data_IF_749509733434
#
_entry.id   IF_749509733434
#
_cell.length_a   1.000
_cell.length_b   1.000
_cell.length_c   1.000
_cell.angle_alpha   90.00
_cell.angle_beta   90.00
_cell.angle_gamma   90.00
#
_symmetry.space_group_name_H-M   'P 1'
#
loop_
_entity.id
_entity.type
_entity.pdbx_description
1 polymer ?
#
# COMPACT_ATOMS: atom_id res chain seq x y z
N UNK A 1 -21.89 -2.77 -15.58
CA UNK A 1 -21.94 -2.75 -14.22
C UNK A 1 -21.72 -3.97 -13.92
N UNK A 2 -22.18 -5.21 -13.90
CA UNK A 2 -21.63 -6.35 -13.56
C UNK A 2 -20.45 -6.92 -13.87
N UNK A 3 -20.43 -7.16 -15.42
CA UNK A 3 -19.24 -7.20 -16.17
C UNK A 3 -18.38 -6.29 -16.03
N UNK A 4 -18.32 -5.18 -15.74
CA UNK A 4 -16.97 -3.92 -15.60
C UNK A 4 -16.96 -3.98 -13.94
N UNK A 5 -17.92 -4.65 -13.12
CA UNK A 5 -16.92 -5.23 -11.85
C UNK A 5 -16.61 -6.06 -11.59
N UNK A 6 -16.88 -7.45 -12.49
CA UNK A 6 -16.11 -8.34 -12.37
C UNK A 6 -14.56 -8.39 -13.32
N UNK A 7 -14.72 -7.62 -14.59
CA UNK A 7 -13.57 -7.18 -14.50
C UNK A 7 -12.71 -6.58 -14.34
N UNK A 8 -12.90 -5.41 -13.05
CA UNK A 8 -12.24 -4.91 -12.20
C UNK A 8 -11.54 -5.54 -10.94
N UNK A 9 -12.61 -6.38 -10.70
CA UNK A 9 -12.57 -7.56 -9.29
C UNK A 9 -11.20 -8.23 -9.86
N UNK A 10 -11.17 -8.94 -10.99
CA UNK A 10 -10.42 -9.89 -12.14
C UNK A 10 -8.85 -8.84 -11.96
N UNK A 11 -8.86 -7.86 -11.73
CA UNK A 11 -7.69 -6.87 -11.93
C UNK A 11 -6.82 -6.74 -10.78
N UNK A 12 -7.85 -7.17 -9.48
CA UNK A 12 -7.16 -6.65 -8.30
C UNK A 12 -6.24 -7.88 -8.54
N UNK A 13 -4.86 -7.06 -7.45
CA UNK A 13 -3.79 -8.22 -7.04
C UNK A 13 -4.08 -9.00 -6.01
N UNK A 14 -5.44 -8.89 -5.40
CA UNK A 14 -5.64 -10.19 -4.05
C UNK A 14 -6.15 -11.07 -4.95
N UNK A 15 -7.01 -10.81 -5.98
CA UNK A 15 -7.97 -12.14 -6.48
C UNK A 15 -7.25 -12.69 -7.50
N UNK A 16 -5.99 -12.11 -8.02
CA UNK A 16 -5.16 -12.80 -9.06
C UNK A 16 -5.15 -14.27 -8.76
N UNK A 17 -5.38 -15.19 -9.87
CA UNK A 17 -5.03 -16.66 -10.15
C UNK A 17 -6.04 -17.24 -9.18
N UNK A 18 -7.24 -16.74 -9.23
CA UNK A 18 -8.73 -17.43 -8.95
C UNK A 18 -9.31 -17.65 -10.26
N UNK A 19 -10.06 -19.06 -9.87
CA UNK A 19 -10.62 -19.65 -10.91
C UNK A 19 -11.97 -18.67 -11.01
N UNK A 20 -12.82 -18.66 -12.00
CA UNK A 20 -13.86 -17.81 -12.72
C UNK A 20 -15.07 -17.63 -11.65
N UNK A 21 -15.19 -19.50 -11.29
CA UNK A 21 -16.22 -19.05 -10.31
C UNK A 21 -15.82 -18.89 -8.48
N UNK A 22 -14.86 -18.60 -8.65
CA UNK A 22 -14.57 -18.21 -7.36
C UNK A 22 -14.56 -16.70 -7.73
N UNK A 23 -13.92 -16.05 -8.31
CA UNK A 23 -14.53 -14.44 -9.02
C UNK A 23 -15.40 -13.83 -8.98
N UNK A 24 -16.14 -14.85 -9.67
CA UNK A 24 -18.26 -14.31 -9.42
C UNK A 24 -18.40 -14.79 -8.48
N UNK A 25 -17.99 -15.13 -7.45
CA UNK A 25 -18.19 -15.95 -5.57
C UNK A 25 -18.22 -14.50 -5.01
N UNK A 26 -16.83 -13.75 -4.99
CA UNK A 26 -16.53 -12.44 -5.03
C UNK A 26 -17.02 -10.92 -5.70
N UNK A 27 -17.58 -11.11 -6.59
CA UNK A 27 -18.31 -10.40 -7.41
C UNK A 27 -19.76 -10.53 -6.65
N UNK A 28 -20.44 -11.05 -6.30
CA UNK A 28 -21.76 -11.67 -5.98
C UNK A 28 -22.20 -10.58 -4.35
N UNK A 29 -20.89 -10.73 -3.37
CA UNK A 29 -20.74 -10.42 -2.81
C UNK A 29 -20.20 -8.67 -2.37
N UNK A 30 -19.43 -8.79 -3.73
CA UNK A 30 -19.59 -6.72 -3.80
C UNK A 30 -20.57 -6.04 -3.55
N UNK A 31 -20.72 -4.47 -3.06
CA UNK A 31 -21.77 -4.14 -2.59
C UNK A 31 -20.89 -2.04 -3.53
N UNK A 32 -21.61 -2.18 -4.48
CA UNK A 32 -20.73 -0.66 -4.94
C UNK A 32 -21.47 0.30 -4.67
N UNK A 33 -20.43 0.98 -4.39
CA UNK A 33 -20.91 2.67 -3.78
C UNK A 33 -20.21 4.12 -4.35
N UNK A 34 -20.90 5.00 -3.88
CA UNK A 34 -20.26 6.36 -4.99
C UNK A 34 -20.25 7.55 -3.27
N UNK A 35 -18.45 7.64 -3.52
CA UNK A 35 -18.42 8.63 -2.25
C UNK A 35 -18.17 9.73 -2.87
N UNK A 36 -18.80 11.28 -2.34
CA UNK A 36 -18.35 12.17 -2.82
C UNK A 36 -16.76 12.94 -2.04
N UNK A 37 -16.37 14.08 -2.99
CA UNK A 37 -15.12 14.45 -1.96
C UNK A 37 -15.05 14.78 -0.75
N UNK A 38 -14.36 14.49 0.03
CA UNK A 38 -14.65 14.71 1.54
C UNK A 38 -15.62 14.35 2.06
N UNK A 39 -16.21 13.20 1.77
CA UNK A 39 -17.65 12.33 2.46
C UNK A 39 -16.18 11.21 3.16
N UNK A 40 -16.52 11.24 5.02
CA UNK A 40 -16.47 9.90 5.23
C UNK A 40 -16.91 8.82 5.19
N UNK A 41 -16.12 7.79 4.86
CA UNK A 41 -16.09 6.29 4.54
C UNK A 41 -16.75 5.39 5.88
N UNK A 42 -15.83 5.69 6.92
CA UNK A 42 -15.74 5.47 8.08
C UNK A 42 -14.75 5.80 9.51
N UNK A 43 -14.92 5.64 10.30
CA UNK A 43 -14.27 6.67 11.57
C UNK A 43 -13.77 5.88 12.42
N UNK A 44 -12.61 5.66 12.70
CA UNK A 44 -11.64 5.15 14.01
C UNK A 44 -12.91 4.68 15.20
N UNK A 45 -12.98 3.67 15.74
CA UNK A 45 -13.59 3.33 16.76
C UNK A 45 -15.05 2.43 15.99
N UNK A 46 -15.21 2.80 14.72
CA UNK A 46 -16.62 2.42 14.14
C UNK A 46 -16.13 0.76 14.13
N UNK A 47 -17.11 -0.17 14.44
CA UNK A 47 -17.36 -1.38 14.34
C UNK A 47 -16.73 -1.66 12.73
N UNK A 48 -15.74 -2.73 12.69
CA UNK A 48 -15.32 -3.32 11.34
C UNK A 48 -16.33 -4.59 10.73
N UNK A 49 -17.15 -3.82 10.14
CA UNK A 49 -18.46 -4.36 8.84
C UNK A 49 -18.06 -4.88 7.75
N UNK A 50 -16.81 -4.96 7.46
CA UNK A 50 -16.27 -5.30 6.17
C UNK A 50 -14.67 -4.52 5.35
N UNK A 51 -14.58 -4.67 4.50
CA UNK A 51 -13.25 -4.15 3.82
C UNK A 51 -14.00 -3.24 2.58
N UNK A 52 -12.95 -2.31 2.23
CA UNK A 52 -13.03 -1.73 0.47
C UNK A 52 -12.04 -1.92 -0.35
N UNK A 53 -12.92 -2.01 -1.76
CA UNK A 53 -11.76 -1.78 -2.61
C UNK A 53 -11.98 -0.57 -3.59
N UNK A 54 -10.96 -0.20 -3.80
CA UNK A 54 -11.02 1.59 -4.76
C UNK A 54 -11.07 1.04 -6.40
N UNK A 55 -12.34 1.38 -6.85
CA UNK A 55 -12.55 1.21 -7.76
C UNK A 55 -11.90 2.07 -8.82
N UNK A 56 -12.56 3.33 -8.48
CA UNK A 56 -12.17 4.96 -8.88
C UNK A 56 -12.08 5.52 -7.74
N UNK A 57 -11.08 6.76 -8.15
CA UNK A 57 -10.90 7.94 -7.31
C UNK A 57 -9.76 7.33 -6.37
N UNK A 58 -9.79 8.89 -5.19
CA UNK A 58 -8.92 8.27 -4.30
C UNK A 58 -9.34 8.45 -2.53
N UNK A 59 -8.80 7.43 -1.53
CA UNK A 59 -9.02 7.95 -0.06
C UNK A 59 -8.07 7.80 0.80
N UNK A 60 -8.21 8.56 1.98
CA UNK A 60 -7.34 8.48 2.72
C UNK A 60 -7.76 8.06 3.86
N UNK A 61 -6.65 7.13 4.19
CA UNK A 61 -6.40 6.93 6.12
C UNK A 61 -5.93 7.68 6.31
N UNK A 62 -6.63 7.98 7.78
CA UNK A 62 -5.39 8.94 8.34
C UNK A 62 -5.97 8.82 10.14
N UNK A 63 -5.27 9.03 11.47
CA UNK A 63 -5.79 9.12 12.70
C UNK A 63 -5.63 10.67 13.16
N UNK A 64 -6.55 11.05 14.16
CA UNK A 64 -6.57 12.33 14.55
C UNK A 64 -6.21 11.92 16.12
N UNK A 65 -4.88 12.50 16.55
CA UNK A 65 -4.20 12.90 18.06
C UNK A 65 -4.84 13.33 18.28
N UNK A 66 -5.50 13.48 20.05
CA UNK A 66 -6.03 13.80 20.91
C UNK A 66 -6.10 15.43 20.81
N UNK A 67 -5.04 16.05 20.13
CA UNK A 67 -4.65 17.76 20.17
C UNK A 67 -4.91 17.99 18.97
N UNK A 68 -6.23 17.11 18.36
CA UNK A 68 -6.13 17.60 16.64
C UNK A 68 -5.60 17.32 15.59
N UNK A 69 -4.13 16.64 15.47
CA UNK A 69 -3.38 16.82 14.54
C UNK A 69 -3.83 15.58 13.93
N UNK A 70 -3.86 15.81 12.68
CA UNK A 70 -3.99 14.93 11.54
C UNK A 70 -2.50 13.97 10.97
N UNK A 71 -2.87 12.60 11.26
CA UNK A 71 -1.45 12.03 10.78
C UNK A 71 -1.99 10.72 9.21
N UNK A 72 -1.39 11.23 8.14
CA UNK A 72 -1.84 9.82 7.21
C UNK A 72 -1.02 8.94 7.34
N UNK A 73 -2.13 7.43 7.32
CA UNK A 73 -1.37 6.48 7.55
C UNK A 73 -1.41 6.11 5.99
N UNK A 74 -1.94 6.21 4.82
CA UNK A 74 -2.06 5.89 3.61
C UNK A 74 -2.99 7.02 2.60
N UNK A 75 -2.58 6.68 1.64
CA UNK A 75 -3.57 7.16 0.05
C UNK A 75 -3.76 6.15 -0.72
N UNK A 76 -5.34 5.75 -0.97
CA UNK A 76 -5.48 4.37 -1.42
C UNK A 76 -5.66 5.09 -2.95
N UNK A 77 -5.48 3.76 -4.03
CA UNK A 77 -5.91 4.36 -5.36
C UNK A 77 -6.65 3.37 -5.92
N UNK A 78 -6.93 3.46 -7.41
CA UNK A 78 -7.45 2.34 -7.89
C UNK A 78 -6.80 1.27 -8.12
N UNK A 79 -7.66 -0.34 -7.89
CA UNK A 79 -6.86 -1.92 -7.34
C UNK A 79 -6.24 -1.75 -6.18
N UNK A 80 -6.33 -0.65 -5.42
CA UNK A 80 -5.98 -1.20 -4.13
C UNK A 80 -7.21 -1.51 -2.69
N UNK A 81 -7.39 -2.13 -1.85
CA UNK A 81 -8.01 -2.31 -0.87
C UNK A 81 -7.06 -2.24 0.55
N UNK A 82 -8.40 -1.78 1.41
CA UNK A 82 -8.19 -1.12 2.57
C UNK A 82 -8.93 -1.74 3.57
N UNK A 83 -9.00 -1.75 5.07
CA UNK A 83 -9.57 -1.83 5.96
C UNK A 83 -9.92 -3.51 6.09
N UNK A 84 -8.90 -4.81 5.63
CA UNK A 84 -8.64 -5.87 5.73
C UNK A 84 -9.07 -6.25 6.93
N UNK A 85 -8.19 -5.64 8.43
CA UNK A 85 -7.85 -6.47 9.28
C UNK A 85 -9.16 -7.10 9.95
N UNK A 86 -9.96 -5.34 10.11
CA UNK A 86 -11.38 -5.82 11.27
C UNK A 86 -12.32 -6.42 10.39
N UNK A 87 -12.00 -6.54 8.95
CA UNK A 87 -13.23 -7.89 8.44
C UNK A 87 -12.19 -9.26 8.54
N UNK A 88 -11.38 -9.40 9.39
CA UNK A 88 -10.86 -10.91 9.50
C UNK A 88 -10.95 -11.00 11.34
N UNK A 89 -10.39 -9.94 12.02
CA UNK A 89 -10.50 -10.09 13.46
C UNK A 89 -11.79 -10.08 14.48
N UNK A 90 -12.73 -8.89 14.23
CA UNK A 90 -13.89 -8.58 14.17
C UNK A 90 -13.83 -7.40 15.13
N UNK A 91 -12.76 -6.83 15.26
CA UNK A 91 -12.18 -5.66 16.02
C UNK A 91 -13.11 -4.27 15.21
N UNK A 92 -12.35 -2.94 16.13
CA UNK A 92 -12.95 -1.39 15.33
C UNK A 92 -12.31 -1.27 13.98
N UNK A 93 -12.39 -0.48 13.42
CA UNK A 93 -11.37 0.23 12.51
C UNK A 93 -10.62 1.05 13.42
N UNK A 94 -9.36 0.64 12.96
CA UNK A 94 -8.14 1.14 13.87
C UNK A 94 -7.80 2.47 13.39
N UNK A 95 -8.70 3.43 12.39
CA UNK A 95 -8.21 4.55 11.32
C UNK A 95 -9.64 5.19 10.92
N UNK A 96 -9.65 6.04 10.51
CA UNK A 96 -10.67 6.96 9.80
C UNK A 96 -10.18 7.00 8.43
N UNK A 97 -11.32 6.90 7.08
CA UNK A 97 -10.93 6.65 6.13
C UNK A 97 -11.86 8.04 5.16
N UNK A 98 -11.56 8.73 4.40
CA UNK A 98 -12.31 9.73 3.90
C UNK A 98 -11.79 9.79 2.37
N UNK A 99 -13.09 10.10 1.37
CA UNK A 99 -12.85 10.29 0.32
C UNK A 99 -11.99 11.41 -0.17
N UNK A 100 -10.73 11.78 -0.90
CA UNK A 100 -9.84 12.79 -1.56
C UNK A 100 -11.40 13.71 -2.38
N UNK A 101 -11.52 12.90 -3.21
CA UNK A 101 -12.38 12.61 -4.85
C UNK A 101 -13.71 12.25 -4.92
N UNK A 102 -14.19 12.58 -5.96
CA UNK A 102 -15.67 11.11 -6.21
C UNK A 102 -14.77 9.81 -6.61
N UNK A 103 -15.13 8.85 -5.55
CA UNK A 103 -14.26 7.83 -5.66
C UNK A 103 -15.57 6.70 -5.58
N UNK A 104 -15.39 5.62 -6.33
CA UNK A 104 -16.24 4.80 -6.80
C UNK A 104 -15.64 3.43 -5.61
N UNK A 105 -16.04 2.77 -4.40
CA UNK A 105 -15.47 1.97 -4.36
C UNK A 105 -16.14 0.58 -4.12
N UNK A 106 -15.75 -0.41 -4.16
CA UNK A 106 -16.50 -1.66 -3.99
C UNK A 106 -16.27 -2.31 -2.18
N UNK A 107 -17.46 -2.37 -1.11
CA UNK A 107 -17.72 -2.95 0.15
C UNK A 107 -17.59 -4.29 -0.15
N UNK A 108 -17.06 -4.93 0.88
CA UNK A 108 -17.21 -5.95 0.79
C UNK A 108 -17.66 -6.65 2.46
N UNK A 109 -18.64 -7.01 2.74
CA UNK A 109 -19.14 -7.42 4.06
C UNK A 109 -18.47 -8.44 4.78
N UNK A 110 -18.28 -8.22 5.99
CA UNK A 110 -17.46 -9.45 6.99
C UNK A 110 -17.96 -10.95 6.74
N UNK A 111 -19.08 -10.44 7.47
CA UNK A 111 -20.08 -11.89 6.97
C UNK A 111 -19.92 -12.90 5.90
N UNK A 112 -20.16 -12.20 4.71
CA UNK A 112 -20.75 -12.88 3.60
C UNK A 112 -19.36 -13.23 2.97
N UNK A 113 -18.18 -12.27 3.13
CA UNK A 113 -16.70 -12.80 3.18
C UNK A 113 -16.06 -13.82 3.42
N UNK A 114 -16.34 -14.10 4.90
CA UNK A 114 -16.06 -15.40 6.04
C UNK A 114 -16.70 -16.79 5.44
N UNK A 115 -17.96 -16.11 4.90
CA UNK A 115 -18.59 -17.32 4.25
C UNK A 115 -18.36 -17.67 2.93
N UNK A 116 -17.64 -17.08 2.42
CA UNK A 116 -16.94 -16.90 0.82
C UNK A 116 -15.70 -18.36 1.28
N UNK A 117 -15.08 -17.33 2.56
CA UNK A 117 -13.48 -18.10 2.53
C UNK A 117 -13.65 -19.49 2.93
N UNK A 118 -14.86 -19.93 3.96
CA UNK A 118 -15.48 -21.52 4.15
C UNK A 118 -16.03 -22.10 3.01
N UNK A 119 -16.36 -21.27 1.98
CA UNK A 119 -16.68 -22.06 0.79
C UNK A 119 -15.38 -22.52 -0.12
N UNK A 120 -14.49 -22.03 -0.26
CA UNK A 120 -13.59 -21.40 -1.58
C UNK A 120 -12.12 -21.46 -0.52
N UNK A 121 -11.51 -22.43 0.27
CA UNK A 121 -10.52 -22.22 1.19
C UNK A 121 -9.10 -21.23 0.42
N UNK A 122 -9.05 -21.74 -1.01
CA UNK A 122 -7.59 -21.39 -2.09
C UNK A 122 -7.89 -19.78 -1.61
N UNK A 123 -9.13 -19.08 -1.48
CA UNK A 123 -8.84 -17.70 -1.52
C UNK A 123 -8.38 -17.07 0.15
N UNK A 124 -8.32 -17.94 1.16
CA UNK A 124 -8.03 -17.61 2.33
C UNK A 124 -6.39 -18.07 2.02
N UNK A 125 -5.90 -19.16 1.38
CA UNK A 125 -4.46 -18.87 1.19
C UNK A 125 -4.05 -17.76 0.67
N UNK A 126 -4.71 -17.29 -0.67
CA UNK A 126 -4.37 -16.40 -1.15
C UNK A 126 -4.26 -14.92 -0.37
N UNK A 127 -4.89 -14.57 1.05
CA UNK A 127 -4.89 -14.13 1.73
C UNK A 127 -3.79 -13.79 2.32
N UNK A 128 -3.48 -15.29 2.67
CA UNK A 128 -2.50 -15.39 4.43
C UNK A 128 -0.64 -15.37 3.52
N UNK A 129 -0.62 -15.60 1.80
CA UNK A 129 0.43 -15.25 1.12
C UNK A 129 0.49 -13.76 1.40
N UNK A 130 -0.71 -12.97 0.97
CA UNK A 130 -0.37 -11.80 0.96
C UNK A 130 -0.02 -10.87 2.27
N UNK A 131 -0.40 -11.73 3.42
CA UNK A 131 -0.30 -10.99 4.53
C UNK A 131 1.15 -11.73 5.17
N UNK A 132 1.83 -12.59 4.72
CA UNK A 132 2.90 -13.54 5.00
C UNK A 132 3.94 -11.93 3.96
N UNK A 133 3.60 -11.65 3.35
CA UNK A 133 4.24 -10.78 2.08
C UNK A 133 4.68 -9.24 3.36
N UNK A 134 3.63 -8.94 3.42
CA UNK A 134 3.36 -7.60 4.69
C UNK A 134 4.07 -7.91 5.66
N UNK A 135 3.85 -9.00 6.05
CA UNK A 135 4.71 -9.31 7.57
C UNK A 135 6.23 -9.27 7.21
N UNK A 136 6.52 -10.05 6.08
CA UNK A 136 8.61 -9.81 5.73
C UNK A 136 8.71 -8.52 5.41
N UNK A 137 7.76 -8.03 4.96
CA UNK A 137 8.06 -6.31 4.77
C UNK A 137 8.35 -5.70 5.90
N UNK A 138 7.62 -5.93 6.85
CA UNK A 138 7.30 -4.83 8.52
C UNK A 138 8.63 -5.72 8.63
N UNK A 139 8.51 -6.85 8.76
CA UNK A 139 9.86 -7.42 9.44
C UNK A 139 11.51 -7.17 8.85
N UNK A 140 11.51 -6.47 7.75
CA UNK A 140 12.73 -5.82 6.64
C UNK A 140 12.84 -4.09 7.66
N UNK A 141 11.85 -3.57 7.07
CA UNK A 141 11.47 -2.44 7.73
C UNK A 141 12.20 -2.28 9.55
N UNK A 142 12.13 -2.89 10.22
CA UNK A 142 12.20 -3.30 12.06
C UNK A 142 13.90 -2.94 11.39
N UNK A 143 14.43 -4.40 10.87
CA UNK A 143 15.82 -4.81 10.58
C UNK A 143 16.75 -3.39 10.26
N UNK A 144 16.02 -2.45 9.04
CA UNK A 144 16.31 -1.59 8.39
C UNK A 144 16.38 -0.02 9.43
N UNK A 145 15.38 0.08 10.26
CA UNK A 145 15.47 0.78 11.18
C UNK A 145 16.15 0.86 12.41
N UNK A 146 16.55 -0.76 12.71
CA UNK A 146 17.53 -0.83 14.06
C UNK A 146 18.83 -0.78 13.26
N UNK A 147 19.21 -1.55 12.61
CA UNK A 147 20.38 -2.01 11.94
C UNK A 147 21.25 -1.09 10.77
N UNK A 148 20.59 0.07 9.88
CA UNK A 148 20.53 -0.05 8.77
C UNK A 148 21.09 1.92 8.88
N UNK A 149 21.81 2.53 8.70
CA UNK A 149 21.82 4.05 8.60
C UNK A 149 21.14 4.56 7.60
N UNK A 150 20.96 5.70 7.72
CA UNK A 150 19.51 6.38 6.29
C UNK A 150 20.40 6.41 5.19
N UNK A 151 21.45 6.30 4.33
CA UNK A 151 21.84 5.85 3.07
C UNK A 151 21.66 4.95 3.01
N UNK A 152 21.72 3.67 3.57
CA UNK A 152 20.83 2.16 3.51
C UNK A 152 19.66 1.66 3.34
N UNK A 153 19.12 2.48 4.41
CA UNK A 153 17.36 2.50 4.47
C UNK A 153 17.04 3.08 2.96
N UNK A 154 17.48 4.54 2.79
CA UNK A 154 17.16 4.73 1.02
C UNK A 154 17.47 4.51 0.28
N UNK A 155 18.28 3.61 0.04
CA UNK A 155 19.05 2.04 -0.69
C UNK A 155 18.08 1.57 -0.60
N UNK A 156 17.56 0.56 -0.36
CA UNK A 156 16.56 -0.50 0.22
C UNK A 156 15.38 -0.36 -0.09
N UNK A 157 14.83 1.20 0.04
CA UNK A 157 13.73 1.48 -0.39
C UNK A 157 13.44 1.82 -1.91
N UNK A 158 14.71 2.57 -2.95
CA UNK A 158 14.64 2.70 -4.04
C UNK A 158 14.46 1.06 -4.81
N UNK A 159 15.11 0.17 -4.11
CA UNK A 159 15.53 -0.83 -4.99
C UNK A 159 13.84 -1.47 -4.52
N UNK A 160 13.38 -1.36 -3.27
CA UNK A 160 12.15 -1.53 -3.44
C UNK A 160 11.13 -1.99 -4.60
N UNK A 161 11.44 0.41 -4.92
CA UNK A 161 10.10 0.62 -5.84
C UNK A 161 10.60 0.05 -7.25
N UNK A 162 11.83 -0.38 -7.17
CA UNK A 162 13.08 -0.84 -8.43
C UNK A 162 12.31 -2.77 -8.93
N UNK A 163 11.54 -3.04 -7.79
CA UNK A 163 10.91 -4.29 -8.03
C UNK A 163 11.93 -5.36 -8.53
N UNK A 164 11.90 -6.48 -9.19
CA UNK A 164 12.16 -7.48 -9.67
C UNK A 164 13.15 -7.59 -11.36
N UNK A 165 13.44 -5.95 -11.55
CA UNK A 165 13.68 -5.33 -12.71
C UNK A 165 15.42 -6.12 -12.90
N UNK A 166 15.74 -6.18 -14.05
CA UNK A 166 17.09 -6.54 -14.63
C UNK A 166 17.89 -5.72 -14.91
N UNK A 167 17.43 -4.50 -14.88
CA UNK A 167 18.06 -3.41 -15.13
C UNK A 167 19.15 -3.31 -13.82
N UNK A 168 20.37 -3.18 -14.54
CA UNK A 168 21.25 -2.68 -13.42
C UNK A 168 21.86 -1.25 -13.28
N UNK A 169 21.21 -0.31 -14.22
CA UNK A 169 22.15 0.76 -14.55
C UNK A 169 20.92 1.64 -15.30
N UNK A 170 20.51 2.57 -15.31
CA UNK A 170 19.63 3.80 -15.99
C UNK A 170 18.28 3.18 -15.77
N UNK A 171 18.05 2.99 -14.59
CA UNK A 171 16.56 2.10 -14.29
C UNK A 171 15.88 3.26 -13.30
N UNK A 172 14.55 3.96 -14.24
CA UNK A 172 13.91 4.87 -13.61
C UNK A 172 12.73 4.26 -12.47
N UNK A 173 12.82 4.55 -11.10
CA UNK A 173 11.59 4.89 -10.02
C UNK A 173 11.21 6.04 -9.73
N UNK A 174 10.02 5.91 -9.51
CA UNK A 174 9.35 6.75 -9.18
C UNK A 174 8.68 6.85 -7.44
N UNK A 175 9.09 7.98 -7.02
CA UNK A 175 8.90 7.84 -5.38
C UNK A 175 6.98 8.26 -5.70
N UNK A 176 6.64 7.05 -4.60
CA UNK A 176 4.98 7.07 -4.15
C UNK A 176 4.54 8.03 -3.37
N UNK A 177 5.73 8.49 -2.36
CA UNK A 177 5.49 9.51 -1.54
C UNK A 177 6.38 10.87 -1.61
N UNK A 178 5.83 11.84 -0.78
CA UNK A 178 6.78 12.99 -0.91
C UNK A 178 8.08 12.81 -0.32
N UNK A 179 9.14 13.90 -0.31
CA UNK A 179 10.11 13.41 0.80
C UNK A 179 10.02 13.84 2.21
N UNK A 180 9.41 14.77 2.48
CA UNK A 180 8.64 14.83 4.12
C UNK A 180 8.50 13.50 4.41
N UNK A 181 7.07 12.59 3.54
CA UNK A 181 6.69 11.48 4.12
C UNK A 181 7.86 10.50 4.18
N UNK A 182 8.42 10.43 2.83
CA UNK A 182 9.70 9.56 2.89
C UNK A 182 10.95 9.27 3.90
N UNK A 183 11.06 11.03 4.39
CA UNK A 183 11.94 10.97 5.91
C UNK A 183 11.54 10.35 6.71
N UNK A 184 10.01 11.02 7.26
CA UNK A 184 9.46 10.55 7.98
C UNK A 184 9.54 8.59 8.65
N UNK A 185 9.40 8.24 6.88
CA UNK A 185 8.98 6.68 6.69
C UNK A 185 10.39 5.95 6.68
N UNK A 186 11.65 6.72 6.38
CA UNK A 186 12.86 6.26 6.35
C UNK A 186 12.96 6.61 7.94
N UNK A 187 12.44 7.01 9.34
CA UNK A 187 12.82 7.04 10.51
C UNK A 187 13.82 8.25 10.36
N UNK A 188 13.66 9.19 9.63
CA UNK A 188 15.25 9.89 9.67
C UNK A 188 14.21 11.91 9.41
N UNK A 189 14.59 12.59 9.45
CA UNK A 189 14.40 14.10 8.82
C UNK A 189 14.36 14.66 7.63
N UNK A 190 13.73 15.60 7.00
CA UNK A 190 14.11 15.90 5.60
C UNK A 190 15.28 16.61 5.35
N UNK A 191 16.31 17.22 5.88
CA UNK A 191 17.14 17.93 5.61
C UNK A 191 18.66 16.35 6.06
N UNK A 192 17.95 15.69 7.20
CA UNK A 192 18.95 14.42 6.71
C UNK A 192 18.45 13.53 4.89
N UNK A 193 18.03 13.21 5.12
CA UNK A 193 17.35 13.29 3.87
C UNK A 193 17.48 13.59 2.60
N UNK A 194 17.65 14.95 2.66
CA UNK A 194 18.02 15.62 1.66
C UNK A 194 19.57 15.70 1.38
N UNK A 195 20.22 15.73 2.65
CA UNK A 195 21.49 14.99 2.69
C UNK A 195 22.28 13.90 1.89
N UNK A 196 21.62 13.02 1.78
CA UNK A 196 21.60 11.38 1.49
C UNK A 196 21.88 11.35 0.29
N UNK A 197 20.38 11.78 -0.35
CA UNK A 197 20.05 12.16 -1.40
C UNK A 197 21.33 12.75 -2.68
N UNK A 198 22.11 14.05 -1.78
CA UNK A 198 23.08 14.98 -2.38
C UNK A 198 23.88 13.97 -2.84
N UNK A 199 24.38 13.45 -1.56
CA UNK A 199 25.67 12.78 -1.12
C UNK A 199 25.64 11.52 -2.61
N UNK A 200 24.40 10.58 -2.65
CA UNK A 200 24.58 9.13 -3.44
C UNK A 200 24.55 9.95 -4.97
N UNK A 201 23.61 11.06 -5.36
CA UNK A 201 23.87 11.87 -6.57
C UNK A 201 25.14 12.29 -6.89
N UNK A 202 25.89 12.91 -5.96
CA UNK A 202 27.36 13.40 -6.01
C UNK A 202 28.40 12.07 -6.13
N UNK A 203 28.20 11.37 -5.69
CA UNK A 203 28.89 9.61 -5.71
C UNK A 203 28.74 8.58 -6.90
N UNK A 204 27.32 8.90 -7.99
CA UNK A 204 26.86 8.92 -9.17
C UNK A 204 26.26 7.29 -9.14
N UNK A 205 25.65 7.33 -7.78
CA UNK A 205 24.75 6.07 -8.11
C UNK A 205 23.03 6.46 -8.55
N UNK A 206 23.11 7.32 -8.52
CA UNK A 206 21.35 8.26 -8.96
C UNK A 206 21.66 9.32 -9.27
N UNK A 207 20.70 9.56 -10.15
CA UNK A 207 20.11 10.74 -10.72
C UNK A 207 18.64 11.53 -10.27
N UNK A 208 18.61 12.55 -9.53
CA UNK A 208 17.08 13.06 -9.14
C UNK A 208 16.71 14.05 -9.63
N UNK A 209 15.27 13.85 -10.09
CA UNK A 209 14.47 14.33 -11.00
C UNK A 209 13.17 14.60 -10.51
N UNK A 210 12.74 15.82 -9.34
CA UNK A 210 11.58 15.61 -8.90
C UNK A 210 11.57 14.31 -8.11
N UNK A 211 9.97 13.82 -8.40
CA UNK A 211 9.63 12.26 -8.04
C UNK A 211 10.27 11.34 -8.53
N UNK A 212 11.05 12.05 -9.72
CA UNK A 212 11.53 10.79 -11.08
C UNK A 212 13.31 10.33 -10.25
N UNK A 213 13.65 9.45 -10.11
CA UNK A 213 15.03 8.94 -9.64
C UNK A 213 15.60 8.06 -10.74
N UNK A 214 16.62 8.21 -11.43
CA UNK A 214 17.45 7.11 -12.34
C UNK A 214 18.40 6.63 -11.09
N UNK A 215 18.14 5.41 -10.92
CA UNK A 215 19.52 4.34 -10.40
C UNK A 215 20.37 4.13 -11.59
N UNK A 216 21.74 4.82 -11.29
CA UNK A 216 22.94 4.81 -12.26
C UNK A 216 23.83 3.52 -12.34
N UNK A 217 23.73 3.17 -10.49
CA UNK A 217 24.54 2.01 -10.09
C UNK A 217 23.91 1.00 -9.04
N UNK A 218 23.30 -0.02 -9.81
CA UNK A 218 21.92 -0.67 -8.65
C UNK A 218 23.12 -1.70 -7.99
N UNK A 219 23.85 -2.42 -8.31
CA UNK A 219 24.60 -3.14 -7.47
C UNK A 219 25.37 -2.38 -6.50
N UNK A 220 25.50 -0.72 -6.63
CA UNK A 220 25.92 -0.11 -5.26
C UNK A 220 24.83 -0.06 -4.42
N UNK A 221 23.83 0.12 -4.75
CA UNK A 221 22.64 0.13 -4.01
C UNK A 221 22.08 -0.79 -3.20
N UNK A 222 22.75 -2.03 -3.74
CA UNK A 222 22.37 -3.43 -3.35
C UNK A 222 23.19 -3.70 -2.10
N UNK A 223 24.77 -2.99 -2.47
CA UNK A 223 25.90 -2.99 -1.10
C UNK A 223 25.35 -2.39 0.24
N UNK A 224 24.75 -1.37 -0.42
CA UNK A 224 24.62 -0.02 0.57
C UNK A 224 22.88 -0.46 1.46
N UNK A 225 22.25 -1.68 0.65
CA UNK A 225 20.86 -1.23 1.57
C UNK A 225 21.28 -3.29 2.24
N UNK A 226 22.53 -3.50 2.00
CA UNK A 226 22.49 -4.46 2.58
C UNK A 226 22.11 -5.94 1.70
N UNK A 227 22.36 -6.32 0.61
CA UNK A 227 21.35 -6.70 -0.15
C UNK A 227 22.75 -7.15 -1.10
#
# INVERSE_FOLDING_TARGET
>A
MASEVREFIGNIRLWRGLADEQLDAIVEIAIAGIYTKNQLIFSEGEPGTGFFAVKSGRVKLFKVSAEGKEQILHLFSSGEHFAEVPAFDGECFPASAIALEVSELLFFPRTAFLDLLQKHPSIAINMLALFARHLRRFAQLIEDLSLKEVPGRLAAYLLYLHGNSQVLSGAVVELDMTKAQLAAFLGTIPETLSRVFAKLNQEGLMVINGSKITLLDVRRLRMLAGK
#
